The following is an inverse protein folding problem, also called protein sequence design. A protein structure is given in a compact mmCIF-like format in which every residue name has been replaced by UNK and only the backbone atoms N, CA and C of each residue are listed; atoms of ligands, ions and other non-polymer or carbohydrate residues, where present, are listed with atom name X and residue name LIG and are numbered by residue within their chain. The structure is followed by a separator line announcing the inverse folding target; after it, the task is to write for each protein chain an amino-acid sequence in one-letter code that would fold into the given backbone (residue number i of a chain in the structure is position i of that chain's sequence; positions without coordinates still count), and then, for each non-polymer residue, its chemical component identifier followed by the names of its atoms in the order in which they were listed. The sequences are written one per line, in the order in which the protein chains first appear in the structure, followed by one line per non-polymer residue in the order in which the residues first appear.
data_IF_052546937519
#
_entry.id   IF_052546937519
#
_cell.length_a   1.000
_cell.length_b   1.000
_cell.length_c   1.000
_cell.angle_alpha   90.00
_cell.angle_beta   90.00
_cell.angle_gamma   90.00
#
_symmetry.space_group_name_H-M   'P 1'
#
loop_
_entity.id
_entity.type
_entity.pdbx_description
1 polymer ?
#
# COMPACT_ATOMS: atom_id res chain seq x y z
N UNK A 1 4.47 -63.91 15.78
CA UNK A 1 4.71 -63.20 14.45
C UNK A 1 5.11 -61.66 15.14
N UNK A 2 6.09 -60.87 15.02
CA UNK A 2 6.61 -60.03 15.19
C UNK A 2 6.16 -58.79 14.48
N UNK A 3 4.92 -58.21 15.10
CA UNK A 3 4.90 -56.79 14.65
C UNK A 3 5.49 -55.73 14.53
N UNK A 4 5.76 -55.17 13.58
CA UNK A 4 6.77 -54.08 13.46
C UNK A 4 6.17 -53.15 13.34
N UNK A 5 6.07 -52.46 14.48
CA UNK A 5 5.57 -50.70 14.96
C UNK A 5 5.98 -49.71 13.69
N UNK A 6 6.01 -50.25 12.52
CA UNK A 6 6.77 -48.95 11.95
C UNK A 6 5.90 -47.47 11.22
N UNK A 7 4.63 -47.44 11.87
CA UNK A 7 3.47 -46.42 11.22
C UNK A 7 3.95 -45.53 11.88
N UNK A 8 3.80 -45.45 13.13
CA UNK A 8 3.59 -44.09 13.75
C UNK A 8 4.99 -43.17 14.25
N UNK A 9 6.12 -43.95 13.40
CA UNK A 9 7.39 -43.28 13.16
C UNK A 9 7.56 -42.29 12.06
N UNK A 10 7.12 -42.97 10.60
CA UNK A 10 6.77 -42.81 9.35
C UNK A 10 5.59 -41.35 9.87
N UNK A 11 4.55 -41.24 10.24
CA UNK A 11 3.51 -40.11 10.57
C UNK A 11 4.17 -39.19 11.16
N UNK A 12 5.33 -39.31 12.35
CA UNK A 12 5.90 -38.29 12.77
C UNK A 12 6.63 -37.27 11.78
N UNK A 13 7.41 -38.39 11.40
CA UNK A 13 8.60 -37.35 9.99
C UNK A 13 7.59 -36.99 9.15
N UNK A 14 6.62 -37.05 8.48
CA UNK A 14 6.11 -35.89 7.67
C UNK A 14 5.57 -35.04 8.22
N UNK A 15 5.07 -35.13 9.23
CA UNK A 15 4.44 -33.66 10.57
C UNK A 15 5.85 -33.29 10.95
N UNK A 16 6.49 -33.68 10.99
CA UNK A 16 8.10 -32.32 10.98
C UNK A 16 8.31 -32.05 9.75
N UNK A 17 8.55 -32.86 8.81
CA UNK A 17 8.86 -32.46 7.49
C UNK A 17 8.13 -31.15 7.21
N UNK A 18 6.80 -31.08 7.34
CA UNK A 18 5.78 -30.13 7.42
C UNK A 18 5.65 -28.99 8.30
N UNK A 19 6.29 -28.86 9.50
CA UNK A 19 6.77 -28.13 10.46
C UNK A 19 7.93 -27.20 10.12
N UNK A 20 9.01 -27.99 9.27
CA UNK A 20 9.90 -27.31 8.99
C UNK A 20 10.03 -26.16 7.96
N UNK A 21 8.90 -27.04 6.38
CA UNK A 21 8.26 -25.84 5.48
C UNK A 21 7.36 -24.66 5.97
N UNK A 22 6.88 -24.40 7.19
CA UNK A 22 6.16 -24.01 7.54
C UNK A 22 7.14 -22.59 8.14
N UNK A 23 7.99 -23.15 8.51
CA UNK A 23 9.24 -21.69 9.41
C UNK A 23 9.85 -21.75 8.41
N UNK A 24 10.32 -22.23 7.06
CA UNK A 24 11.03 -21.72 5.86
C UNK A 24 9.68 -20.42 4.91
N UNK A 25 8.89 -21.40 5.22
CA UNK A 25 7.56 -20.11 4.37
C UNK A 25 7.79 -18.57 5.50
N UNK A 26 7.54 -18.71 6.86
CA UNK A 26 8.03 -18.01 7.06
C UNK A 26 8.81 -16.90 7.48
N UNK A 27 10.03 -17.24 7.43
CA UNK A 27 10.97 -16.72 7.09
C UNK A 27 11.06 -15.73 5.77
N UNK A 28 10.75 -16.97 4.50
CA UNK A 28 10.41 -16.46 3.40
C UNK A 28 9.44 -14.72 3.37
N UNK A 29 8.84 -15.20 4.05
CA UNK A 29 7.85 -13.60 4.27
C UNK A 29 8.12 -12.81 5.05
N UNK A 30 8.96 -13.25 6.00
CA UNK A 30 9.31 -12.45 6.93
C UNK A 30 10.65 -11.55 6.06
N UNK A 31 11.03 -12.00 5.02
CA UNK A 31 12.29 -11.79 3.90
C UNK A 31 12.00 -11.31 2.74
N UNK A 32 10.74 -11.35 2.03
CA UNK A 32 10.10 -10.59 1.03
C UNK A 32 9.25 -9.85 1.73
N UNK A 33 8.77 -9.32 2.80
CA UNK A 33 8.30 -8.11 3.67
C UNK A 33 6.73 -8.14 2.76
N UNK A 34 6.12 -9.84 2.92
CA UNK A 34 4.47 -9.76 2.72
C UNK A 34 3.88 -9.35 3.99
N UNK A 35 4.54 -9.94 5.47
CA UNK A 35 3.63 -9.39 6.26
C UNK A 35 3.64 -8.14 6.95
N UNK A 36 2.42 -7.45 6.63
CA UNK A 36 1.98 -6.17 6.98
C UNK A 36 1.93 -5.88 8.44
N UNK A 37 3.43 -5.18 8.88
CA UNK A 37 3.31 -4.87 10.44
C UNK A 37 2.66 -3.72 10.61
N UNK A 38 1.73 -3.84 11.36
CA UNK A 38 1.21 -2.69 11.98
C UNK A 38 1.94 -1.83 13.21
N UNK A 39 2.39 -1.22 12.66
CA UNK A 39 2.74 -0.14 14.31
C UNK A 39 4.21 0.34 14.13
N UNK A 40 4.48 1.31 13.42
CA UNK A 40 5.17 2.53 13.79
C UNK A 40 6.75 2.22 13.75
N UNK A 41 7.38 2.83 13.09
CA UNK A 41 8.58 3.43 13.04
C UNK A 41 9.84 2.69 12.26
N UNK A 42 10.34 3.58 11.10
CA UNK A 42 11.87 3.33 11.07
C UNK A 42 11.75 2.05 9.94
N UNK A 43 11.86 2.62 8.67
CA UNK A 43 12.02 2.06 7.55
C UNK A 43 13.05 2.41 6.98
N UNK A 44 14.11 1.68 7.36
CA UNK A 44 15.56 1.98 7.18
C UNK A 44 15.64 1.25 5.86
N UNK A 45 15.07 2.18 5.01
CA UNK A 45 15.22 1.88 3.43
C UNK A 45 16.36 1.82 3.13
N UNK A 46 17.22 1.19 2.44
CA UNK A 46 19.03 1.84 1.86
C UNK A 46 18.41 2.88 1.10
N UNK A 47 18.45 3.68 1.08
CA UNK A 47 18.41 4.94 -0.06
C UNK A 47 19.50 4.73 -1.13
N UNK A 48 18.57 4.16 -2.13
CA UNK A 48 18.98 4.54 -3.66
C UNK A 48 18.45 5.43 -3.36
N UNK A 49 18.95 6.58 -3.25
CA UNK A 49 18.54 8.34 -3.33
C UNK A 49 17.91 8.64 -4.50
N UNK A 50 17.36 8.22 -5.45
CA UNK A 50 16.82 7.73 -6.71
C UNK A 50 15.50 8.30 -6.05
N UNK A 51 15.11 9.91 -6.87
CA UNK A 51 13.13 10.28 -6.35
C UNK A 51 12.78 9.81 -7.30
N UNK A 52 11.52 8.99 -6.70
CA UNK A 52 10.49 8.79 -7.56
C UNK A 52 9.48 9.23 -6.98
N UNK A 53 8.31 9.62 -8.60
CA UNK A 53 7.14 9.87 -8.60
C UNK A 53 6.39 9.03 -8.03
N UNK A 54 6.42 7.85 -7.96
CA UNK A 54 5.79 6.77 -7.06
C UNK A 54 5.59 6.56 -6.08
N UNK A 55 6.64 7.19 -5.48
CA UNK A 55 6.48 7.34 -3.69
C UNK A 55 6.06 8.92 -3.54
N UNK A 56 5.39 9.46 -3.86
CA UNK A 56 4.69 10.60 -4.23
C UNK A 56 3.41 10.08 -4.65
N UNK A 57 3.01 9.55 -5.66
CA UNK A 57 1.89 8.72 -5.96
C UNK A 57 1.13 8.52 -4.65
N UNK A 58 1.85 7.17 -4.23
CA UNK A 58 1.61 6.36 -2.69
C UNK A 58 1.53 7.40 -1.71
N UNK A 59 2.00 8.01 -1.47
CA UNK A 59 1.93 9.31 -0.53
C UNK A 59 0.47 9.84 -0.45
N UNK A 60 -0.04 10.33 -1.49
CA UNK A 60 -1.48 11.17 -1.95
C UNK A 60 -2.11 9.89 -1.66
N UNK A 61 -1.79 8.43 -2.07
CA UNK A 61 -2.69 7.35 -1.94
C UNK A 61 -3.01 6.95 -0.44
N UNK A 62 -2.37 7.20 0.60
CA UNK A 62 -2.21 7.11 1.56
C UNK A 62 -3.10 7.91 2.56
N UNK A 63 -2.39 9.49 1.80
CA UNK A 63 -3.17 10.21 2.48
C UNK A 63 -5.04 10.11 2.10
N UNK A 64 -5.08 9.88 1.35
CA UNK A 64 -6.56 9.84 0.71
C UNK A 64 -7.47 8.57 1.10
N UNK A 65 -6.85 7.23 1.72
CA UNK A 65 -7.10 6.54 2.15
C UNK A 65 -7.57 6.68 3.93
N UNK A 66 -6.80 7.61 4.62
CA UNK A 66 -6.85 8.59 5.75
C UNK A 66 -7.96 8.99 6.03
N UNK A 67 -7.70 9.91 4.90
CA UNK A 67 -9.23 11.21 4.84
C UNK A 67 -10.68 10.12 4.69
N UNK A 68 -10.37 9.81 3.71
CA UNK A 68 -11.79 8.55 3.22
C UNK A 68 -12.57 7.89 4.22
N UNK A 69 -11.73 7.54 5.06
CA UNK A 69 -12.38 6.68 6.66
C UNK A 69 -12.34 7.50 7.60
N UNK A 70 -11.75 9.15 7.79
CA UNK A 70 -12.50 9.42 8.72
C UNK A 70 -13.53 10.52 8.69
N UNK A 71 -13.40 10.95 7.01
CA UNK A 71 -14.91 11.69 6.77
C UNK A 71 -15.98 11.41 6.59
N UNK A 72 -15.84 9.57 6.21
CA UNK A 72 -16.89 9.32 5.48
C UNK A 72 -17.16 7.79 6.25
N UNK A 73 -16.49 7.21 7.52
CA UNK A 73 -16.62 6.47 8.76
C UNK A 73 -16.53 4.98 7.58
N UNK A 74 -15.74 4.54 6.45
CA UNK A 74 -15.77 3.54 5.27
C UNK A 74 -17.19 3.59 4.86
N UNK A 75 -18.11 4.57 4.99
CA UNK A 75 -19.10 4.21 3.73
C UNK A 75 -19.09 3.14 2.41
N UNK A 76 -19.74 2.83 1.90
CA UNK A 76 -19.46 2.43 0.84
C UNK A 76 -20.03 3.31 -0.44
N UNK A 77 -18.86 3.04 -0.83
CA UNK A 77 -19.05 4.09 -2.20
C UNK A 77 -19.83 3.75 -3.48
N UNK A 78 -20.62 4.90 -3.36
CA UNK A 78 -21.20 4.28 -4.86
C UNK A 78 -21.11 4.53 -6.21
N UNK A 79 -20.40 6.24 -6.19
CA UNK A 79 -20.16 7.06 -7.40
C UNK A 79 -18.47 7.25 -7.60
N UNK A 80 -17.94 7.47 -8.40
CA UNK A 80 -16.57 7.59 -8.77
C UNK A 80 -16.32 9.12 -7.92
N UNK A 81 -15.57 9.23 -6.62
CA UNK A 81 -15.70 10.24 -6.01
C UNK A 81 -13.44 11.33 -6.50
N UNK A 82 -13.41 12.02 -6.59
CA UNK A 82 -12.36 12.71 -6.43
C UNK A 82 -12.13 13.57 -5.35
N UNK A 83 -10.76 13.42 -4.59
CA UNK A 83 -10.20 13.55 -3.38
C UNK A 83 -8.83 14.54 -3.55
N UNK A 84 -9.20 15.49 -3.62
CA UNK A 84 -7.76 16.50 -4.15
C UNK A 84 -6.87 16.74 -2.99
N UNK A 85 -5.17 16.79 -3.96
CA UNK A 85 -4.06 16.84 -3.07
C UNK A 85 -4.31 17.97 -2.23
N UNK A 86 -4.99 19.46 -2.90
CA UNK A 86 -5.56 20.32 -1.58
C UNK A 86 -6.17 20.40 -0.41
N UNK A 87 -7.24 19.54 -0.84
CA UNK A 87 -8.14 18.92 0.19
C UNK A 87 -7.41 18.25 1.26
N UNK A 88 -6.43 17.15 1.39
CA UNK A 88 -5.85 16.46 1.89
C UNK A 88 -4.69 17.64 3.12
N UNK A 89 -4.60 18.30 2.34
CA UNK A 89 -3.27 19.30 2.51
C UNK A 89 -4.15 20.08 3.63
N UNK A 90 -5.40 20.79 3.12
CA UNK A 90 -5.60 21.42 4.25
C UNK A 90 -7.06 20.69 5.35
N UNK A 91 -6.98 19.96 5.07
CA UNK A 91 -7.42 18.89 6.32
C UNK A 91 -6.28 18.41 7.17
N UNK A 92 -5.03 18.41 6.81
CA UNK A 92 -4.00 18.04 7.68
C UNK A 92 -3.57 16.73 7.56
N UNK A 93 -3.94 16.12 6.19
CA UNK A 93 -3.87 14.52 5.80
C UNK A 93 -2.48 14.26 5.24
N UNK A 94 -1.98 15.12 4.45
CA UNK A 94 -0.93 15.35 3.87
C UNK A 94 0.08 16.56 3.74
N UNK A 95 1.40 16.72 3.78
CA UNK A 95 2.28 17.80 3.47
C UNK A 95 1.88 18.01 2.15
N UNK A 96 2.52 19.58 1.91
CA UNK A 96 2.73 19.50 0.31
C UNK A 96 3.85 18.94 -0.06
N UNK A 97 3.45 18.72 -1.44
CA UNK A 97 4.08 17.67 -2.15
C UNK A 97 5.41 18.14 -3.16
N UNK A 98 6.22 18.17 -3.26
CA UNK A 98 7.52 18.55 -3.92
C UNK A 98 8.24 17.82 -4.72
N UNK A 99 8.72 18.30 -5.88
CA UNK A 99 9.47 17.02 -6.73
C UNK A 99 10.93 17.12 -6.20
N UNK A 100 11.71 16.64 -6.79
CA UNK A 100 12.98 16.28 -6.72
C UNK A 100 14.24 17.84 -6.83
N UNK A 101 13.40 18.81 -7.76
CA UNK A 101 14.03 20.02 -7.84
C UNK A 101 13.18 21.17 -6.62
N UNK A 102 12.62 20.71 -5.60
CA UNK A 102 11.72 21.07 -4.80
C UNK A 102 10.59 22.52 -5.29
N UNK A 103 9.93 22.02 -6.29
CA UNK A 103 8.69 22.32 -7.06
C UNK A 103 7.47 21.49 -6.98
N UNK A 104 6.67 22.61 -6.21
CA UNK A 104 5.57 22.33 -5.42
C UNK A 104 4.70 21.21 -6.77
N UNK A 105 4.06 20.20 -6.54
CA UNK A 105 3.17 19.57 -7.33
C UNK A 105 1.90 19.61 -6.75
N UNK A 106 0.70 19.54 -7.56
CA UNK A 106 -0.92 19.13 -7.66
C UNK A 106 -0.93 17.83 -7.82
N UNK A 107 -2.54 17.57 -7.89
CA UNK A 107 -3.02 16.42 -8.22
C UNK A 107 -4.28 16.34 -7.58
N UNK A 108 -5.25 14.66 -7.56
CA UNK A 108 -5.90 14.53 -6.57
C UNK A 108 -5.75 12.55 -6.97
N UNK A 109 -6.97 12.13 -6.35
CA UNK A 109 -6.93 11.00 -5.85
C UNK A 109 -8.40 10.04 -6.72
N UNK A 110 -8.96 9.35 -7.56
CA UNK A 110 -10.39 9.06 -7.88
C UNK A 110 -10.18 8.23 -7.09
N UNK A 111 -11.26 7.65 -6.49
CA UNK A 111 -11.67 6.83 -5.56
C UNK A 111 -13.22 5.96 -6.87
N UNK A 112 -12.59 4.91 -7.58
CA UNK A 112 -13.26 3.98 -7.85
C UNK A 112 -14.10 2.77 -7.41
N UNK A 113 -15.60 2.95 -7.20
CA UNK A 113 -15.85 1.28 -5.95
C UNK A 113 -15.82 0.14 -7.39
N UNK A 114 -15.23 -0.90 -6.68
CA UNK A 114 -14.71 -2.01 -7.38
C UNK A 114 -15.76 -3.05 -6.43
N UNK A 115 -17.26 -2.95 -6.60
CA UNK A 115 -17.53 -3.84 -5.50
C UNK A 115 -17.73 -3.48 -4.55
N UNK A 116 -17.55 -3.88 -3.27
CA UNK A 116 -17.68 -4.18 -1.75
C UNK A 116 -15.83 -3.30 -1.28
N UNK A 117 -15.04 -3.23 -2.56
CA UNK A 117 -13.65 -2.17 -2.08
C UNK A 117 -13.37 -0.78 -2.86
N UNK A 118 -12.92 -0.37 -2.69
CA UNK A 118 -12.65 1.32 -3.33
C UNK A 118 -11.62 0.98 -3.56
N UNK A 119 -11.41 1.70 -4.98
CA UNK A 119 -9.69 1.38 -5.76
C UNK A 119 -9.27 2.78 -6.05
N UNK A 120 -7.95 3.33 -5.09
CA UNK A 120 -7.79 4.71 -4.99
C UNK A 120 -6.19 4.84 -6.15
N UNK A 121 -6.85 5.65 -7.00
CA UNK A 121 -6.04 5.92 -8.72
C UNK A 121 -5.54 7.69 -8.17
N UNK A 122 -4.47 7.52 -8.05
CA UNK A 122 -4.02 8.71 -7.84
C UNK A 122 -3.18 9.29 -8.90
N UNK A 123 -3.53 10.73 -9.47
CA UNK A 123 -3.12 11.31 -10.65
C UNK A 123 -2.35 12.69 -10.05
N UNK A 124 -1.06 13.09 -10.38
CA UNK A 124 -0.16 14.05 -9.85
C UNK A 124 0.29 14.52 -10.95
N UNK A 125 0.66 15.99 -10.97
CA UNK A 125 0.86 16.69 -12.01
C UNK A 125 1.55 17.60 -10.94
N UNK A 126 3.46 17.88 -11.62
CA UNK A 126 4.81 18.27 -11.27
C UNK A 126 5.31 19.11 -12.66
N UNK A 127 6.26 19.92 -12.56
CA UNK A 127 6.61 20.51 -13.70
C UNK A 127 7.56 19.77 -14.96
N UNK A 128 8.01 18.34 -14.32
CA UNK A 128 8.33 17.57 -15.48
C UNK A 128 7.70 16.53 -15.58
N UNK A 129 6.65 16.07 -14.99
CA UNK A 129 5.61 14.75 -15.01
C UNK A 129 4.48 15.03 -14.23
N UNK A 130 3.77 14.22 -15.13
CA UNK A 130 1.99 14.27 -14.87
C UNK A 130 1.68 12.75 -15.15
N UNK A 131 1.15 12.58 -14.32
CA UNK A 131 0.35 10.66 -14.22
C UNK A 131 -0.31 10.65 -15.38
N UNK A 132 -0.21 9.72 -15.92
CA UNK A 132 -1.00 9.36 -17.44
C UNK A 132 -2.41 9.31 -17.35
N UNK A 133 -2.80 10.13 -18.18
CA UNK A 133 -4.55 9.48 -17.58
C UNK A 133 -5.00 11.07 -16.74
N UNK A 134 -3.85 12.04 -16.13
CA UNK A 134 -4.71 12.95 -15.67
C UNK A 134 -5.44 14.14 -16.25
N UNK A 135 -5.88 14.36 -15.77
CA UNK A 135 -7.38 15.50 -16.09
C UNK A 135 -7.14 16.27 -15.25
N UNK A 136 -6.82 17.87 -15.93
CA UNK A 136 -6.91 19.32 -15.04
C UNK A 136 -8.17 19.76 -14.55
N UNK A 137 -9.10 19.45 -15.38
CA UNK A 137 -10.50 19.50 -14.34
C UNK A 137 -10.98 18.60 -12.95
N UNK A 138 -9.69 18.00 -13.11
CA UNK A 138 -9.92 17.45 -11.60
C UNK A 138 -9.00 18.22 -10.51
N UNK A 139 -8.17 19.21 -11.05
CA UNK A 139 -7.28 19.97 -10.12
C UNK A 139 -7.56 21.05 -9.89
N UNK A 140 -8.80 21.78 -10.41
CA UNK A 140 -8.89 23.03 -10.18
C UNK A 140 -9.86 23.78 -8.94
#
# INVERSE_FOLDING_TARGET
MKKNGWGLRMELVFILMFLICLVIAVIGLNRLGFLGNSDNSLINQSEDNSFSYSNLESKVVTSAKKYYVNEYNDDILLENTIIRVSTLYYNGYIEKLYDKNNKQCSGYVELVPNGDNIVYVPYIKCPKYKTRGYDGSNDW
#
